data_IF_484618909237
#
_entry.id   IF_484618909237
#
_cell.length_a   1.000
_cell.length_b   1.000
_cell.length_c   1.000
_cell.angle_alpha   90.00
_cell.angle_beta   90.00
_cell.angle_gamma   90.00
#
_symmetry.space_group_name_H-M   'P 1'
#
loop_
_entity.id
_entity.type
_entity.pdbx_description
1 polymer ?
#
# COMPACT_ATOMS: atom_id res chain seq x y z
N UNK A 1 -16.38 -12.44 -5.24
CA UNK A 1 -15.70 -14.02 -4.61
C UNK A 1 -14.28 -13.35 -3.59
N UNK A 2 -14.05 -13.40 -2.06
CA UNK A 2 -12.90 -12.81 -1.34
C UNK A 2 -12.11 -13.73 -1.28
N UNK A 3 -11.70 -14.69 -1.95
CA UNK A 3 -10.95 -15.79 -1.59
C UNK A 3 -9.14 -15.33 -2.08
N UNK A 4 -8.92 -14.32 -2.51
CA UNK A 4 -7.68 -13.75 -3.03
C UNK A 4 -6.98 -13.97 -1.53
N UNK A 5 -5.42 -14.07 -1.58
CA UNK A 5 -4.59 -13.88 -0.02
C UNK A 5 -3.57 -13.04 -0.88
N UNK A 6 -3.19 -11.67 0.12
CA UNK A 6 -2.34 -11.45 0.00
C UNK A 6 -0.63 -11.78 0.62
N UNK A 7 0.47 -11.93 -0.10
CA UNK A 7 1.54 -12.21 0.18
C UNK A 7 2.20 -11.50 1.35
N UNK A 8 1.78 -11.46 2.46
CA UNK A 8 2.04 -10.24 3.52
C UNK A 8 3.27 -9.99 4.02
N UNK A 9 4.34 -11.54 4.12
CA UNK A 9 5.86 -11.47 4.43
C UNK A 9 6.32 -10.59 3.03
N UNK A 10 5.80 -11.48 1.55
CA UNK A 10 6.75 -10.60 0.45
C UNK A 10 6.48 -9.29 0.70
N UNK A 11 5.12 -8.51 0.82
CA UNK A 11 5.09 -6.72 0.73
C UNK A 11 5.69 -6.62 1.38
N UNK A 12 5.83 -6.97 2.58
CA UNK A 12 6.17 -6.25 4.19
C UNK A 12 7.81 -5.87 3.39
N UNK A 13 8.35 -7.14 3.56
CA UNK A 13 9.69 -7.44 2.90
C UNK A 13 10.16 -6.22 1.96
N UNK A 14 9.23 -6.22 0.85
CA UNK A 14 10.15 -5.00 -0.04
C UNK A 14 9.74 -4.13 0.17
N UNK A 15 8.55 -3.58 1.22
CA UNK A 15 8.69 -1.86 1.74
C UNK A 15 9.70 -1.90 2.41
N UNK A 16 10.41 -2.57 3.40
CA UNK A 16 11.17 -2.60 4.16
C UNK A 16 12.66 -2.41 3.33
N UNK A 17 13.26 -2.73 2.55
CA UNK A 17 13.90 -2.68 1.55
C UNK A 17 14.16 -1.33 0.75
N UNK A 18 12.66 -0.90 0.63
CA UNK A 18 12.78 0.52 0.10
C UNK A 18 12.91 1.88 1.10
N UNK A 19 13.07 1.39 2.23
CA UNK A 19 13.33 2.07 3.22
C UNK A 19 11.97 2.48 4.35
N UNK A 20 10.89 1.66 4.30
CA UNK A 20 9.51 1.87 5.08
C UNK A 20 9.76 0.42 6.10
N UNK A 21 8.88 1.53 7.26
CA UNK A 21 9.05 0.73 8.58
C UNK A 21 7.07 -0.05 8.82
N UNK A 22 7.23 -1.49 8.81
CA UNK A 22 6.07 -1.42 8.96
C UNK A 22 5.30 -0.85 10.31
N UNK A 23 3.96 -0.67 10.47
CA UNK A 23 3.41 -0.34 11.42
C UNK A 23 2.29 -1.24 11.95
N UNK A 24 1.50 -1.21 11.27
CA UNK A 24 -0.18 -2.18 11.79
C UNK A 24 -0.02 -2.73 10.12
N UNK A 25 -1.20 -3.61 10.13
CA UNK A 25 -2.17 -4.05 9.41
C UNK A 25 -3.89 -4.31 10.15
N UNK A 26 -4.55 -3.92 8.70
CA UNK A 26 -5.64 -3.71 9.14
C UNK A 26 -6.61 -4.46 8.13
N UNK A 27 -8.08 -5.00 8.37
CA UNK A 27 -8.56 -5.56 7.24
C UNK A 27 -10.05 -5.21 7.21
N UNK A 28 -11.05 -5.49 6.07
CA UNK A 28 -11.92 -4.59 5.85
C UNK A 28 -13.12 -6.03 5.77
N UNK A 29 -14.07 -6.12 6.26
CA UNK A 29 -15.05 -7.02 5.93
C UNK A 29 -16.42 -6.76 5.23
N UNK A 30 -16.82 -7.28 4.21
CA UNK A 30 -17.89 -7.41 3.88
C UNK A 30 -19.17 -7.94 4.72
N UNK A 31 -20.43 -7.65 4.96
CA UNK A 31 -21.63 -7.79 5.09
C UNK A 31 -21.94 -9.36 5.85
N UNK A 32 -21.00 -10.48 4.92
CA UNK A 32 -21.08 -11.75 4.79
C UNK A 32 -19.77 -12.13 5.90
N UNK A 33 -18.89 -10.94 6.62
CA UNK A 33 -18.26 -10.85 7.19
C UNK A 33 -16.77 -12.10 6.33
N UNK A 34 -16.54 -11.47 5.04
CA UNK A 34 -15.94 -11.70 4.53
C UNK A 34 -15.05 -11.03 4.48
N UNK A 35 -13.62 -11.07 4.26
CA UNK A 35 -12.28 -9.74 4.19
C UNK A 35 -12.10 -9.67 2.65
N UNK A 36 -12.21 -8.26 2.44
CA UNK A 36 -12.43 -7.80 1.47
C UNK A 36 -10.95 -6.46 1.09
N UNK A 37 -11.00 -6.15 2.10
CA UNK A 37 -9.50 -5.38 2.04
C UNK A 37 -8.52 -5.90 3.06
N UNK A 38 -7.36 -6.05 2.40
CA UNK A 38 -6.47 -5.82 3.30
C UNK A 38 -5.31 -4.70 3.12
N UNK A 39 -5.22 -3.79 4.18
CA UNK A 39 -4.21 -2.72 4.19
C UNK A 39 -3.43 -2.66 5.31
N UNK A 40 -2.32 -2.49 4.81
CA UNK A 40 -0.84 -2.28 5.18
C UNK A 40 -0.06 -0.99 5.29
N UNK A 41 0.31 -0.13 6.28
CA UNK A 41 0.19 1.18 6.80
C UNK A 41 2.03 0.92 7.49
N UNK A 42 2.56 1.52 6.59
CA UNK A 42 4.18 1.94 6.80
C UNK A 42 4.73 3.25 7.26
N UNK A 43 5.66 3.73 7.74
CA UNK A 43 6.21 5.55 8.01
C UNK A 43 7.63 4.84 7.44
N UNK A 44 8.17 6.14 7.04
CA UNK A 44 10.01 6.38 6.97
C UNK A 44 9.81 8.04 6.83
N UNK A 45 11.42 8.35 7.01
CA UNK A 45 11.58 9.75 6.67
C UNK A 45 10.84 10.71 6.53
N UNK A 46 10.25 10.31 5.46
CA UNK A 46 9.39 11.54 4.04
C UNK A 46 7.92 11.15 4.66
N UNK A 47 7.77 10.02 4.90
CA UNK A 47 6.07 10.05 4.64
C UNK A 47 5.70 9.45 5.80
N UNK A 48 4.75 10.15 6.77
CA UNK A 48 4.32 9.71 7.79
C UNK A 48 3.27 8.76 7.58
N UNK A 49 2.37 8.16 6.91
CA UNK A 49 1.97 7.23 6.52
C UNK A 49 2.21 7.04 4.98
N UNK A 50 2.62 5.51 4.49
CA UNK A 50 2.55 4.56 3.10
C UNK A 50 1.40 3.81 4.13
N UNK A 51 0.12 3.78 2.97
CA UNK A 51 -1.03 2.91 2.96
C UNK A 51 -0.79 1.93 1.72
N UNK A 52 -0.88 0.80 1.63
CA UNK A 52 -0.40 -0.08 0.60
C UNK A 52 -1.91 -0.48 0.60
N UNK A 53 -2.80 -0.83 -0.13
CA UNK A 53 -4.06 -1.84 0.33
C UNK A 53 -4.47 -2.97 -1.17
N UNK A 54 -4.77 -3.92 -0.41
CA UNK A 54 -4.72 -5.15 -1.43
C UNK A 54 -6.26 -5.36 -1.42
N UNK A 55 -6.85 -5.49 -2.76
CA UNK A 55 -8.43 -6.17 -2.92
C UNK A 55 -8.16 -7.69 -2.77
N UNK A 56 -9.28 -8.52 -2.17
CA UNK A 56 -8.87 -9.81 -2.27
C UNK A 56 -9.62 -10.37 -3.09
N UNK A 57 -11.13 -9.12 -4.02
CA UNK A 57 -11.63 -9.57 -5.26
C UNK A 57 -11.03 -10.07 -6.39
N UNK A 58 -9.93 -8.82 -6.42
CA UNK A 58 -9.14 -9.29 -7.93
C UNK A 58 -7.81 -8.89 -7.56
N UNK A 59 -6.87 -9.35 -6.54
CA UNK A 59 -5.55 -8.73 -6.43
C UNK A 59 -5.21 -7.82 -6.57
N UNK A 60 -5.54 -6.63 -6.77
CA UNK A 60 -5.55 -5.40 -6.79
C UNK A 60 -4.69 -4.88 -5.87
N UNK A 61 -3.59 -4.05 -6.19
CA UNK A 61 -3.10 -3.15 -5.04
C UNK A 61 -2.92 -1.65 -5.39
N UNK A 62 -3.09 -1.08 -4.50
CA UNK A 62 -3.21 0.53 -4.51
C UNK A 62 -2.51 0.86 -3.41
N UNK A 63 -2.14 2.59 -3.63
CA UNK A 63 -1.76 2.98 -2.38
C UNK A 63 -2.10 4.42 -1.61
N UNK A 64 -2.03 5.22 -0.81
CA UNK A 64 -1.94 6.63 -0.55
C UNK A 64 -1.04 6.73 0.37
N UNK A 65 -0.86 8.08 0.90
CA UNK A 65 0.02 8.48 1.28
C UNK A 65 -0.09 10.17 2.27
N UNK A 66 0.29 9.47 2.98
CA UNK A 66 0.39 11.32 3.69
C UNK A 66 2.20 12.21 4.36
N UNK A 67 2.27 13.19 4.22
CA UNK A 67 3.96 13.31 4.43
C UNK A 67 3.52 14.00 5.83
N UNK A 68 4.69 14.59 6.58
CA UNK A 68 4.58 15.01 8.33
C UNK A 68 4.05 16.25 7.81
N UNK A 69 3.70 17.09 6.85
CA UNK A 69 3.41 18.23 6.65
C UNK A 69 1.80 18.04 6.27
N UNK A 70 1.65 17.51 6.28
CA UNK A 70 0.21 17.34 5.80
C UNK A 70 -1.15 17.15 6.20
N UNK A 71 -2.07 17.50 6.53
CA UNK A 71 -3.41 17.40 7.22
C UNK A 71 -4.19 16.30 6.67
N UNK A 72 -4.02 15.71 6.18
CA UNK A 72 -4.81 14.01 5.47
C UNK A 72 -4.09 13.25 4.55
N UNK A 73 -4.74 12.24 4.30
CA UNK A 73 -4.05 11.15 3.28
C UNK A 73 -4.02 11.88 1.75
N UNK A 74 -3.26 11.44 1.01
CA UNK A 74 -3.05 12.20 -0.25
C UNK A 74 -3.46 10.68 -1.20
N UNK A 75 -4.56 10.69 -1.94
CA UNK A 75 -4.89 9.35 -2.98
C UNK A 75 -3.92 9.00 -4.10
N UNK A 76 -3.50 7.97 -3.96
CA UNK A 76 -2.76 7.41 -5.09
C UNK A 76 -3.23 6.98 -6.08
N UNK A 77 -2.43 5.82 -6.21
CA UNK A 77 -3.21 4.89 -7.73
C UNK A 77 -3.29 3.50 -7.48
N UNK A 78 -4.06 3.04 -8.62
CA UNK A 78 -3.52 1.52 -8.87
C UNK A 78 -2.41 1.46 -9.21
N UNK A 79 -1.99 0.49 -8.35
CA UNK A 79 -0.15 0.11 -8.52
C UNK A 79 -0.62 -1.38 -9.58
N UNK A 80 -1.32 -2.53 -9.81
CA UNK A 80 -1.43 -3.66 -10.54
C UNK A 80 -2.16 -4.73 -9.61
N UNK A 81 -2.32 -5.78 -10.25
CA UNK A 81 -2.47 -7.20 -9.56
C UNK A 81 -1.66 -7.98 -9.13
N UNK A 82 -1.60 -8.47 -8.25
CA UNK A 82 -0.46 -9.54 -7.60
C UNK A 82 0.94 -8.76 -7.02
N UNK A 83 1.32 -9.15 -6.48
CA UNK A 83 2.41 -8.87 -5.82
C UNK A 83 3.72 -8.00 -6.18
N UNK A 84 4.04 -9.28 -7.63
CA UNK A 84 5.31 -9.27 -9.24
C UNK A 84 4.58 -7.55 -9.51
N UNK A 85 3.52 -7.52 -10.29
CA UNK A 85 3.07 -6.25 -10.72
C UNK A 85 2.97 -5.00 -9.70
N UNK A 86 2.89 -5.37 -8.64
CA UNK A 86 3.05 -4.07 -7.59
C UNK A 86 4.59 -3.97 -7.68
N UNK A 87 5.59 -4.74 -7.04
CA UNK A 87 6.60 -4.41 -7.07
C UNK A 87 7.34 -4.19 -8.15
N UNK A 88 7.09 -4.44 -9.62
CA UNK A 88 7.54 -3.67 -10.25
C UNK A 88 7.26 -2.32 -10.86
N UNK A 89 5.56 -1.50 -10.48
CA UNK A 89 5.10 -0.27 -11.10
C UNK A 89 5.04 0.47 -9.65
N UNK A 90 5.46 0.04 -8.34
CA UNK A 90 5.15 0.81 -7.11
C UNK A 90 6.46 1.49 -6.85
N UNK A 91 7.72 1.32 -7.19
CA UNK A 91 8.88 2.02 -7.10
C UNK A 91 8.80 3.06 -8.53
N UNK A 92 8.30 3.11 -9.59
CA UNK A 92 8.11 4.02 -10.33
C UNK A 92 6.86 5.35 -9.70
N UNK A 93 5.79 4.75 -9.32
CA UNK A 93 4.69 5.54 -8.84
C UNK A 93 5.26 6.25 -7.37
N UNK A 94 6.54 5.40 -6.58
CA UNK A 94 6.82 6.34 -5.57
C UNK A 94 7.72 7.47 -6.13
N UNK A 95 8.99 6.96 -7.11
CA UNK A 95 10.17 8.29 -7.70
C UNK A 95 9.00 9.22 -7.97
N UNK A 96 7.95 9.09 -8.85
CA UNK A 96 6.87 10.48 -9.13
C UNK A 96 6.84 11.00 -7.89
N UNK A 97 6.24 10.69 -7.15
CA UNK A 97 5.41 11.32 -5.50
C UNK A 97 6.77 12.20 -5.31
N UNK A 98 8.03 11.29 -4.88
CA UNK A 98 8.77 12.16 -4.58
C UNK A 98 9.61 13.13 -5.02
N UNK A 99 9.31 13.28 -6.63
CA UNK A 99 9.54 14.14 -7.40
C UNK A 99 9.22 15.10 -7.83
N UNK A 100 7.69 15.17 -7.35
CA UNK A 100 6.63 16.17 -7.56
C UNK A 100 6.01 16.68 -6.21
N UNK A 101 6.10 15.84 -5.21
CA UNK A 101 5.25 16.21 -3.81
C UNK A 101 6.40 16.38 -2.70
N UNK A 102 7.89 15.72 -2.67
CA UNK A 102 8.43 15.47 -1.84
C UNK A 102 9.86 16.60 -1.99
N UNK A 103 10.15 17.78 -2.61
CA UNK A 103 10.99 18.55 -3.22
C UNK A 103 11.99 18.86 -1.82
#
# INVERSE_FOLDING_TARGET
MYNKKVNRQGLIKFMEELGFSFTKKEVFRNNENKITFDVFYFTSDKFEIMRITFSRLDAEYSFSWKQYTDSCLQCGWKVGYGLREFKNNFEYHLNNVLTVYCK
#
